data_IF_446155711277
#
_entry.id   IF_446155711277
#
_cell.length_a   1.000
_cell.length_b   1.000
_cell.length_c   1.000
_cell.angle_alpha   90.00
_cell.angle_beta   90.00
_cell.angle_gamma   90.00
#
_symmetry.space_group_name_H-M   'P 1'
#
loop_
_entity.id
_entity.type
_entity.pdbx_description
1 polymer ?
#
# COMPACT_ATOMS: atom_id res chain seq x y z
N UNK A 1 -9.80 18.13 9.54
CA UNK A 1 -8.78 18.01 8.72
C UNK A 1 -7.79 17.28 8.52
N UNK A 2 -7.41 16.27 7.85
CA UNK A 2 -6.65 15.28 7.68
C UNK A 2 -5.43 15.71 8.34
N UNK A 3 -4.41 16.92 8.07
CA UNK A 3 -2.86 17.03 8.67
C UNK A 3 -2.75 17.10 9.98
N UNK A 4 -4.41 17.64 10.42
CA UNK A 4 -4.54 17.65 12.07
C UNK A 4 -4.84 16.64 12.91
N UNK A 5 -5.81 15.32 12.28
CA UNK A 5 -5.82 14.18 12.63
C UNK A 5 -4.17 13.58 12.90
N UNK A 6 -3.64 13.58 11.70
CA UNK A 6 -2.41 12.62 11.70
C UNK A 6 -1.62 13.50 12.40
N UNK A 7 -0.91 14.49 12.99
CA UNK A 7 -0.40 15.36 13.98
C UNK A 7 -0.73 14.73 15.56
N UNK A 8 -2.13 15.02 15.45
CA UNK A 8 -2.47 14.47 16.59
C UNK A 8 -2.56 13.19 17.46
N UNK A 9 -2.49 12.11 16.27
CA UNK A 9 -2.31 10.61 16.51
C UNK A 9 -1.29 10.46 16.79
N UNK A 10 -0.36 11.51 15.48
CA UNK A 10 1.48 11.29 15.51
C UNK A 10 1.89 11.81 16.89
N UNK A 11 1.39 12.75 17.93
CA UNK A 11 1.65 13.32 19.14
C UNK A 11 0.97 12.19 20.61
N UNK A 12 -0.36 11.62 19.93
CA UNK A 12 -0.72 10.98 21.21
C UNK A 12 0.25 9.12 21.18
N UNK A 13 1.12 8.79 20.21
CA UNK A 13 1.95 7.68 20.10
C UNK A 13 2.93 8.65 20.75
N UNK A 14 3.25 9.21 20.93
CA UNK A 14 4.69 9.08 21.23
C UNK A 14 5.46 8.82 22.54
N UNK A 15 4.54 8.76 23.80
CA UNK A 15 4.80 7.94 24.88
C UNK A 15 5.65 6.36 24.46
N UNK A 16 4.59 6.00 23.51
CA UNK A 16 4.95 4.38 23.10
C UNK A 16 5.83 4.54 21.65
N UNK A 17 6.14 5.47 21.29
CA UNK A 17 8.07 5.48 20.60
C UNK A 17 8.74 5.94 21.85
N UNK A 18 8.72 6.14 22.80
CA UNK A 18 9.66 6.25 24.09
C UNK A 18 10.23 5.48 24.36
N UNK A 19 8.97 4.33 24.74
CA UNK A 19 8.62 3.16 26.05
C UNK A 19 9.69 1.87 25.01
N UNK A 20 9.25 2.13 23.72
CA UNK A 20 9.61 0.99 22.82
C UNK A 20 10.36 1.70 21.76
N UNK A 21 11.69 2.08 21.94
CA UNK A 21 12.69 2.86 20.79
C UNK A 21 13.08 1.76 19.61
N UNK A 22 12.87 0.84 20.04
CA UNK A 22 13.91 -0.47 19.08
C UNK A 22 12.33 -0.59 17.90
N UNK A 23 11.15 -0.63 18.43
CA UNK A 23 10.03 -0.91 17.39
C UNK A 23 9.79 0.41 16.24
N UNK A 24 9.44 0.00 15.14
CA UNK A 24 8.63 0.55 14.13
C UNK A 24 7.40 0.91 14.34
N UNK A 25 7.12 2.59 14.06
CA UNK A 25 5.65 2.44 14.32
C UNK A 25 4.89 3.57 13.50
N UNK A 26 4.32 3.33 12.05
CA UNK A 26 4.01 3.86 11.31
C UNK A 26 2.25 4.23 11.84
N UNK A 27 2.14 5.33 11.28
CA UNK A 27 0.39 5.56 11.61
C UNK A 27 0.58 6.76 10.24
N UNK A 28 -0.85 5.94 9.28
CA UNK A 28 -1.34 6.61 8.40
C UNK A 28 -3.03 6.61 8.46
N UNK A 29 -3.32 8.00 8.34
CA UNK A 29 -4.82 8.02 8.32
C UNK A 29 -5.50 7.44 9.84
N UNK A 30 -6.10 6.39 9.76
CA UNK A 30 -6.29 5.30 10.42
C UNK A 30 -5.75 4.33 10.97
N UNK A 31 -4.85 3.58 10.37
CA UNK A 31 -3.95 2.69 10.30
C UNK A 31 -2.49 2.92 10.88
N UNK A 32 -2.71 2.08 11.99
CA UNK A 32 -1.65 1.95 12.60
C UNK A 32 -0.22 0.44 12.51
N UNK A 33 0.88 0.77 12.12
CA UNK A 33 1.57 -0.55 11.81
C UNK A 33 2.81 -0.67 12.78
N UNK A 34 3.13 -1.66 13.49
CA UNK A 34 4.09 -1.78 14.42
C UNK A 34 4.76 -2.92 14.40
N UNK A 35 6.72 -2.91 13.73
CA UNK A 35 7.04 -3.90 13.58
C UNK A 35 8.15 -3.84 14.74
N UNK A 36 9.04 -4.95 14.78
CA UNK A 36 9.84 -4.88 15.35
C UNK A 36 11.12 -6.86 15.16
N UNK A 37 12.29 -6.73 15.49
CA UNK A 37 12.57 -7.34 15.83
C UNK A 37 12.15 -9.37 16.77
N UNK A 38 12.17 -8.02 17.50
CA UNK A 38 11.41 -8.84 18.74
C UNK A 38 10.31 -8.08 19.37
N UNK A 39 9.07 -8.57 18.93
CA UNK A 39 7.41 -7.83 19.14
C UNK A 39 7.15 -8.99 20.18
N UNK A 40 6.61 -8.11 21.21
CA UNK A 40 5.74 -9.15 22.30
C UNK A 40 3.78 -8.58 21.92
N UNK A 41 3.28 -8.99 20.58
CA UNK A 41 1.76 -8.88 20.32
C UNK A 41 1.02 -7.90 21.35
N UNK A 42 0.81 -9.11 22.39
CA UNK A 42 -0.17 -8.62 23.25
C UNK A 42 -0.04 -7.86 24.32
N UNK A 43 1.50 -7.46 24.87
CA UNK A 43 1.98 -6.19 25.47
C UNK A 43 1.75 -5.07 24.67
N UNK A 44 2.30 -4.63 23.57
CA UNK A 44 2.60 -3.56 22.95
C UNK A 44 0.62 -3.32 22.49
N UNK A 45 0.31 -3.88 22.44
CA UNK A 45 -1.19 -3.57 21.79
C UNK A 45 -2.04 -3.30 23.25
N UNK A 46 -2.02 -3.92 24.37
CA UNK A 46 -2.28 -3.64 25.74
C UNK A 46 -1.75 -1.82 25.84
N UNK A 47 -0.39 -1.67 25.82
CA UNK A 47 -0.05 -0.51 25.83
C UNK A 47 -0.40 0.68 24.88
N UNK A 48 -0.34 0.17 23.83
CA UNK A 48 -1.27 1.69 22.20
C UNK A 48 -2.38 1.23 22.84
N UNK A 49 -3.42 0.40 23.19
CA UNK A 49 -5.20 0.56 23.51
C UNK A 49 -5.15 1.68 24.52
N UNK A 50 -4.05 1.31 26.01
CA UNK A 50 -4.19 2.51 27.43
C UNK A 50 -4.00 3.71 26.37
N UNK A 51 -2.92 3.68 25.83
CA UNK A 51 -2.56 5.22 25.29
C UNK A 51 -3.34 5.74 24.79
N UNK A 52 -3.87 5.30 23.19
CA UNK A 52 -5.34 5.96 22.40
C UNK A 52 -6.45 6.06 23.23
N UNK A 53 -6.30 5.10 23.92
CA UNK A 53 -7.96 5.54 25.07
C UNK A 53 -7.98 6.83 25.86
N UNK A 54 -6.78 7.04 26.17
CA UNK A 54 -6.73 8.14 27.27
C UNK A 54 -6.19 9.49 26.42
N UNK A 55 -6.17 9.37 24.99
CA UNK A 55 -6.47 10.31 23.98
C UNK A 55 -7.66 10.76 23.51
N UNK A 56 -8.62 9.48 23.88
CA UNK A 56 -10.16 9.81 23.32
C UNK A 56 -10.09 8.78 22.05
N UNK A 57 -9.20 8.44 21.39
CA UNK A 57 -9.67 7.38 20.48
C UNK A 57 -9.30 5.95 20.88
N UNK A 58 -9.54 4.83 19.74
CA UNK A 58 -10.52 3.56 20.08
C UNK A 58 -9.38 3.15 19.06
N UNK A 59 -9.55 1.51 19.58
CA UNK A 59 -9.03 0.23 18.84
C UNK A 59 -10.43 -0.20 18.46
N UNK A 60 -10.38 -0.72 17.04
CA UNK A 60 -11.36 -1.88 16.78
C UNK A 60 -10.92 -3.05 16.76
N UNK A 61 -10.90 -3.57 17.75
CA UNK A 61 -10.77 -4.80 18.02
C UNK A 61 -10.39 -5.86 16.86
N UNK A 62 -11.71 -5.95 15.87
CA UNK A 62 -12.04 -6.61 15.09
C UNK A 62 -11.08 -6.84 13.69
N UNK A 63 -10.53 -5.09 13.87
CA UNK A 63 -9.24 -4.67 12.74
C UNK A 63 -8.20 -5.32 12.72
N UNK A 64 -7.71 -5.90 14.41
CA UNK A 64 -6.57 -5.85 14.83
C UNK A 64 -5.99 -7.35 14.14
N UNK A 65 -4.62 -7.00 13.72
CA UNK A 65 -3.99 -8.30 12.83
C UNK A 65 -2.76 -8.92 13.32
N UNK A 66 -2.60 -9.61 14.55
CA UNK A 66 -1.85 -10.26 15.02
C UNK A 66 -0.88 -11.15 14.32
N UNK A 67 -1.40 -11.73 13.24
CA UNK A 67 -0.68 -13.14 12.44
C UNK A 67 -0.04 -12.24 10.96
N UNK A 68 0.33 -13.01 9.98
CA UNK A 68 0.55 -12.72 8.89
C UNK A 68 -0.56 -14.13 8.13
N UNK A 69 -0.91 -12.97 6.89
CA UNK A 69 -0.66 -12.43 5.95
C UNK A 69 -0.96 -10.96 6.50
N UNK A 70 -0.27 -9.88 6.91
CA UNK A 70 -0.73 -8.34 7.57
C UNK A 70 -1.45 -7.64 6.26
N UNK A 71 -2.76 -7.11 6.50
CA UNK A 71 -2.74 -6.13 4.97
C UNK A 71 -2.83 -4.59 5.92
N UNK A 72 -1.89 -3.82 4.97
CA UNK A 72 -1.66 -2.58 5.48
C UNK A 72 -1.60 -1.38 4.35
N UNK A 73 -2.36 -0.57 3.76
CA UNK A 73 -2.19 0.21 2.69
C UNK A 73 -2.27 -0.35 1.66
N UNK A 74 -3.34 -1.10 1.15
CA UNK A 74 -3.05 -2.28 -0.02
C UNK A 74 -2.10 -3.27 -0.59
N UNK A 75 -1.18 -3.16 0.82
CA UNK A 75 0.06 -4.62 0.67
C UNK A 75 -0.35 -5.58 1.39
N UNK A 76 0.37 -6.50 1.06
CA UNK A 76 0.20 -8.31 1.90
C UNK A 76 1.60 -7.96 2.19
N UNK A 77 1.51 -8.67 3.32
CA UNK A 77 3.09 -8.55 4.34
C UNK A 77 2.91 -9.59 4.78
N UNK A 78 3.93 -10.50 4.86
CA UNK A 78 4.62 -11.67 5.50
C UNK A 78 5.72 -11.62 6.31
N UNK A 79 6.25 -11.96 7.23
CA UNK A 79 7.84 -12.27 7.40
C UNK A 79 9.20 -12.20 6.61
N UNK A 80 8.81 -12.43 5.60
CA UNK A 80 9.46 -12.58 4.35
C UNK A 80 9.19 -11.73 3.27
N UNK A 81 8.47 -11.22 2.60
CA UNK A 81 7.96 -10.69 1.47
C UNK A 81 6.94 -9.55 1.76
N UNK A 82 6.35 -8.65 1.01
CA UNK A 82 5.74 -7.52 0.61
C UNK A 82 5.13 -7.90 -0.82
N UNK A 83 4.21 -8.25 -1.09
CA UNK A 83 3.33 -8.11 -2.15
C UNK A 83 2.10 -7.26 -2.18
N UNK A 84 1.88 -6.41 -3.73
CA UNK A 84 0.39 -6.13 -3.65
C UNK A 84 -1.39 -6.78 -3.06
N UNK A 85 -2.07 -6.36 -2.52
CA UNK A 85 -3.17 -7.46 -2.32
C UNK A 85 -3.86 -7.46 -3.29
N UNK A 86 -4.34 -8.51 -3.31
CA UNK A 86 -5.29 -8.97 -5.26
C UNK A 86 -5.77 -7.49 -5.85
N UNK A 87 -5.20 -7.46 -6.82
CA UNK A 87 -5.10 -6.37 -7.85
C UNK A 87 -6.24 -6.92 -8.94
N UNK A 88 -7.44 -7.40 -8.39
CA UNK A 88 -8.53 -6.99 -9.38
C UNK A 88 -8.72 -6.25 -10.18
N UNK A 89 -8.04 -5.94 -11.42
CA UNK A 89 -8.36 -4.64 -12.28
C UNK A 89 -10.06 -4.72 -12.57
N UNK A 90 -10.38 -3.39 -12.91
CA UNK A 90 -11.48 -3.40 -13.32
C UNK A 90 -11.24 -3.79 -14.62
N UNK A 91 -11.91 -4.57 -15.60
CA UNK A 91 -11.70 -4.89 -17.26
C UNK A 91 -12.83 -4.31 -18.10
N UNK A 92 -13.80 -3.95 -16.70
CA UNK A 92 -15.13 -3.73 -17.82
C UNK A 92 -14.36 -1.86 -17.87
N UNK A 93 -14.31 -1.38 -18.94
CA UNK A 93 -14.14 0.17 -19.30
C UNK A 93 -15.07 1.08 -20.02
N UNK A 94 -15.56 1.67 -19.98
CA UNK A 94 -16.77 1.94 -20.56
C UNK A 94 -16.53 3.53 -21.04
N UNK A 95 -15.74 4.70 -19.27
CA UNK A 95 -15.55 5.69 -19.74
C UNK A 95 -14.15 6.30 -19.25
N UNK A 96 -13.89 7.18 -19.91
CA UNK A 96 -12.62 7.85 -19.25
C UNK A 96 -12.32 7.78 -18.00
N UNK A 97 -12.94 7.87 -16.99
CA UNK A 97 -12.80 7.75 -15.32
C UNK A 97 -13.02 6.37 -15.24
N UNK A 98 -13.14 5.47 -16.18
CA UNK A 98 -12.80 3.67 -15.59
C UNK A 98 -11.43 3.60 -16.49
N UNK A 99 -10.55 4.26 -17.13
CA UNK A 99 -9.33 4.17 -17.60
C UNK A 99 -8.64 5.03 -16.50
N UNK A 100 -8.98 6.07 -15.62
CA UNK A 100 -8.20 7.12 -15.00
C UNK A 100 -7.82 6.11 -13.38
N UNK A 101 -9.16 5.42 -12.67
CA UNK A 101 -8.68 4.44 -11.99
C UNK A 101 -7.96 3.49 -12.38
N UNK A 102 -7.79 2.58 -13.32
CA UNK A 102 -7.62 1.32 -13.54
C UNK A 102 -5.62 1.44 -14.15
N UNK A 103 -5.67 3.17 -14.95
CA UNK A 103 -4.15 3.23 -14.59
C UNK A 103 -3.79 4.14 -13.42
N UNK A 104 -4.48 4.61 -12.32
CA UNK A 104 -4.01 4.86 -10.99
C UNK A 104 -3.91 3.85 -9.91
N UNK A 105 -4.53 3.04 -10.02
CA UNK A 105 -4.34 1.47 -9.56
C UNK A 105 -2.90 0.59 -10.27
N UNK A 106 -2.40 0.67 -11.19
CA UNK A 106 -1.57 0.22 -11.83
C UNK A 106 -0.63 1.18 -11.48
N UNK A 107 -0.25 2.60 -10.81
CA UNK A 107 0.30 3.68 -10.87
C UNK A 107 0.62 3.03 -9.65
N UNK A 108 -0.13 3.13 -8.64
CA UNK A 108 0.25 2.23 -7.33
C UNK A 108 1.11 1.56 -7.03
N UNK A 109 1.15 0.33 -8.07
CA UNK A 109 1.81 -1.21 -7.62
C UNK A 109 2.90 -1.13 -8.52
N UNK A 110 3.50 0.41 -9.32
CA UNK A 110 4.53 0.28 -10.43
C UNK A 110 5.63 -0.19 -10.03
N UNK A 111 6.21 0.84 -9.29
CA UNK A 111 7.45 0.44 -8.43
C UNK A 111 8.11 -0.64 -8.12
N UNK A 112 6.81 -1.27 -7.37
CA UNK A 112 7.60 -2.67 -6.80
C UNK A 112 7.23 -3.93 -7.97
N UNK A 113 6.83 -3.76 -8.64
CA UNK A 113 6.06 -4.36 -9.58
C UNK A 113 7.32 -4.56 -11.08
N UNK A 114 8.39 -3.37 -11.12
CA UNK A 114 9.11 -3.16 -12.24
C UNK A 114 7.84 -3.04 -13.60
N UNK A 115 6.93 -2.22 -13.25
CA UNK A 115 6.24 -1.73 -14.46
C UNK A 115 6.99 -0.81 -15.02
N UNK A 116 7.04 -0.50 -16.27
CA UNK A 116 7.98 0.36 -16.79
C UNK A 116 6.85 1.41 -17.70
N UNK A 117 7.62 2.91 -17.98
CA UNK A 117 6.87 3.56 -19.06
C UNK A 117 6.53 2.98 -20.62
N UNK A 118 6.77 1.82 -21.06
CA UNK A 118 6.35 1.17 -22.52
C UNK A 118 5.24 0.20 -22.09
N UNK A 119 5.30 -0.46 -21.01
CA UNK A 119 3.87 -1.45 -20.41
C UNK A 119 2.99 -0.30 -20.25
N UNK A 120 3.15 0.78 -19.97
CA UNK A 120 1.76 1.75 -19.29
C UNK A 120 1.59 2.41 -20.84
N UNK A 121 2.46 2.45 -21.83
CA UNK A 121 2.43 3.62 -22.81
C UNK A 121 0.66 3.42 -22.93
N UNK A 122 0.46 2.16 -23.82
CA UNK A 122 -0.75 1.67 -24.13
C UNK A 122 -1.81 2.29 -23.61
N UNK A 123 -1.80 2.31 -22.88
CA UNK A 123 -2.84 2.81 -21.13
C UNK A 123 -2.92 3.98 -21.15
N UNK A 124 -1.67 5.17 -20.93
CA UNK A 124 -1.34 6.13 -21.02
C UNK A 124 -2.14 7.15 -22.33
N UNK A 125 -1.82 6.45 -23.46
CA UNK A 125 -2.41 6.91 -24.58
C UNK A 125 -4.07 6.42 -24.80
N UNK A 126 -4.91 5.84 -24.41
CA UNK A 126 -6.10 5.59 -24.22
C UNK A 126 -6.62 6.64 -22.95
N UNK A 127 -6.28 7.49 -22.09
CA UNK A 127 -5.97 8.53 -21.82
C UNK A 127 -6.33 9.82 -22.38
N UNK A 128 -5.67 10.06 -22.95
CA UNK A 128 -5.79 10.68 -24.25
C UNK A 128 -5.40 12.23 -23.51
N UNK A 129 -5.56 13.30 -24.22
CA UNK A 129 -5.66 15.10 -23.76
C UNK A 129 -6.86 15.68 -23.66
N UNK A 130 -7.37 15.93 -22.36
CA UNK A 130 -8.14 16.76 -22.15
C UNK A 130 -9.60 16.22 -22.55
N UNK A 131 -10.63 15.27 -21.71
CA UNK A 131 -11.64 14.82 -22.81
C UNK A 131 -12.64 15.00 -20.95
N UNK A 132 -13.77 14.70 -21.73
CA UNK A 132 -14.98 15.08 -20.51
C UNK A 132 -14.57 13.51 -19.56
N UNK A 133 -14.75 13.57 -17.73
CA UNK A 133 -14.69 12.31 -17.64
C UNK A 133 -15.49 11.08 -17.91
N UNK A 134 -16.73 11.31 -18.18
CA UNK A 134 -17.87 10.77 -18.92
C UNK A 134 -17.67 10.20 -20.26
N UNK A 135 -16.76 10.26 -21.29
CA UNK A 135 -16.50 9.82 -22.33
C UNK A 135 -15.90 8.55 -23.06
N UNK A 136 -16.53 8.21 -23.74
CA UNK A 136 -16.80 6.77 -23.93
C UNK A 136 -15.23 6.20 -24.44
N UNK A 137 -14.94 5.13 -23.94
CA UNK A 137 -13.55 4.81 -24.10
C UNK A 137 -13.38 3.63 -24.15
N UNK A 138 -13.07 2.60 -25.14
CA UNK A 138 -12.83 1.02 -25.13
C UNK A 138 -11.89 0.56 -25.19
N UNK A 139 -11.30 -0.84 -24.33
CA UNK A 139 -10.27 -1.47 -24.59
C UNK A 139 -10.01 -2.02 -25.86
N UNK A 140 -9.12 -1.34 -26.83
CA UNK A 140 -8.05 -2.38 -28.11
C UNK A 140 -7.59 -3.34 -27.80
N UNK A 141 -7.68 -4.38 -28.89
CA UNK A 141 -6.23 -5.87 -28.55
C UNK A 141 -4.85 -5.13 -27.69
N UNK A 142 -4.82 -4.08 -28.11
CA UNK A 142 -3.43 -3.12 -27.82
C UNK A 142 -3.26 -3.27 -26.34
N UNK A 143 -4.49 -2.69 -25.46
CA UNK A 143 -4.58 -2.34 -24.09
C UNK A 143 -4.51 -3.67 -23.31
N UNK A 144 -5.72 -4.44 -24.34
CA UNK A 144 -5.70 -5.66 -23.41
C UNK A 144 -3.96 -6.81 -23.02
N UNK A 145 -3.93 -6.92 -24.61
CA UNK A 145 -2.38 -7.34 -24.41
C UNK A 145 -1.09 -7.07 -22.98
N UNK A 146 -1.32 -5.16 -23.21
CA UNK A 146 -0.40 -4.41 -22.01
C UNK A 146 -1.28 -4.92 -20.94
N UNK A 147 -2.32 -5.25 -20.80
CA UNK A 147 -3.09 -5.65 -19.11
C UNK A 147 -2.86 -6.86 -18.87
N UNK A 148 -1.95 -8.03 -19.97
CA UNK A 148 -1.72 -9.03 -19.28
C UNK A 148 -0.62 -8.81 -19.05
N UNK A 149 0.61 -8.43 -19.81
CA UNK A 149 1.81 -8.12 -19.60
C UNK A 149 1.75 -7.80 -17.98
N UNK A 150 1.28 -6.58 -17.73
CA UNK A 150 0.89 -5.80 -16.49
C UNK A 150 0.49 -7.01 -15.34
N UNK A 151 -0.47 -7.46 -15.15
CA UNK A 151 -1.17 -8.82 -14.71
C UNK A 151 0.03 -10.00 -13.86
N UNK A 152 0.54 -10.05 -14.46
CA UNK A 152 1.35 -11.39 -14.65
C UNK A 152 2.85 -10.55 -14.30
N UNK A 153 2.99 -9.37 -14.51
CA UNK A 153 4.47 -8.39 -12.94
C UNK A 153 3.85 -8.37 -11.89
N UNK A 154 2.71 -8.10 -11.91
CA UNK A 154 2.05 -8.25 -10.68
C UNK A 154 1.63 -9.14 -9.76
N UNK A 155 1.70 -10.55 -10.72
CA UNK A 155 1.40 -11.93 -9.72
C UNK A 155 3.04 -11.69 -9.02
N UNK A 156 4.15 -11.88 -9.82
CA UNK A 156 5.32 -12.52 -9.87
C UNK A 156 5.58 -11.58 -8.47
N UNK A 157 5.53 -10.32 -8.85
CA UNK A 157 6.17 -9.19 -7.82
C UNK A 157 6.28 -9.18 -6.34
N UNK A 158 7.29 -8.86 -6.07
CA UNK A 158 7.46 -9.00 -4.01
C UNK A 158 8.55 -8.09 -4.13
N UNK A 159 8.91 -7.32 -2.90
CA UNK A 159 9.57 -7.12 -2.54
C UNK A 159 9.99 -8.09 -0.92
N UNK A 160 11.54 -8.00 -1.09
CA UNK A 160 12.33 -8.85 -0.22
C UNK A 160 12.16 -8.06 1.30
N UNK A 161 12.28 -8.44 2.37
CA UNK A 161 12.54 -7.74 3.43
C UNK A 161 14.11 -6.87 3.07
N UNK A 162 14.40 -5.76 3.87
CA UNK A 162 15.97 -5.35 4.31
C UNK A 162 16.90 -6.27 5.41
N UNK A 163 18.18 -6.88 4.70
CA UNK A 163 18.83 -7.00 5.78
C UNK A 163 19.92 -6.13 6.41
N UNK A 164 19.99 -5.92 7.42
CA UNK A 164 20.85 -4.56 7.68
C UNK A 164 22.20 -5.32 7.72
N UNK A 165 22.37 -6.41 7.81
CA UNK A 165 23.51 -7.41 7.74
C UNK A 165 24.65 -7.50 6.29
N UNK A 166 23.71 -7.40 5.73
CA UNK A 166 24.17 -7.42 4.02
C UNK A 166 24.85 -6.17 3.45
N UNK A 167 25.62 -6.37 2.44
CA UNK A 167 25.83 -4.84 1.99
C UNK A 167 24.86 -5.09 0.64
N UNK A 168 24.41 -3.04 1.06
CA UNK A 168 23.46 -3.00 -0.21
C UNK A 168 24.67 -2.63 -1.43
N UNK A 169 24.81 -3.44 -2.42
CA UNK A 169 25.60 -3.74 -3.73
C UNK A 169 24.22 -3.19 -4.88
N UNK A 170 24.79 -1.68 -5.58
CA UNK A 170 23.93 -1.42 -7.41
C UNK A 170 24.92 -1.57 -7.84
N UNK A 171 24.91 -2.88 -9.04
CA UNK A 171 25.53 -2.58 -10.07
C UNK A 171 24.63 -1.27 -11.31
N UNK A 172 25.11 -0.64 -11.56
CA UNK A 172 24.83 -0.15 -13.35
C UNK A 172 25.22 -0.01 -14.32
#
# INVERSE_FOLDING_TARGET
SPTMCQNYVAWALQPLRSQFPELIIYHYMDDILIAGRTLNHDDVLAHVTQIVEQHGLKIAPEKVQKHEPWKYLGWTITGSAVRPQKVAFKTEINTLSDVQKLVGDIQWVRSLCGITNDDLQPLIDLLGTMSNVTDKRELQPIHQKALTVIQEKILTCHASRFVAELPITLMV
#
